data_IF_158274557053
#
_entry.id   IF_158274557053
#
_cell.length_a   1.000
_cell.length_b   1.000
_cell.length_c   1.000
_cell.angle_alpha   90.00
_cell.angle_beta   90.00
_cell.angle_gamma   90.00
#
_symmetry.space_group_name_H-M   'P 1'
#
loop_
_entity.id
_entity.type
_entity.pdbx_description
1 polymer ?
#
# COMPACT_ATOMS: atom_id res chain seq x y z
N UNK A 1 8.92 4.89 7.83
CA UNK A 1 8.50 3.67 8.33
C UNK A 1 9.70 3.16 9.39
N UNK A 2 10.85 2.86 8.76
CA UNK A 2 11.42 2.57 10.31
C UNK A 2 11.78 3.47 11.49
N UNK A 3 11.66 4.19 11.56
CA UNK A 3 11.60 5.37 12.54
C UNK A 3 9.99 4.98 13.46
N UNK A 4 8.79 4.44 12.43
CA UNK A 4 7.84 4.66 13.40
C UNK A 4 8.00 3.06 13.92
N UNK A 5 8.77 1.90 13.47
CA UNK A 5 8.86 0.85 14.07
C UNK A 5 9.96 0.77 14.97
N UNK A 6 11.04 1.89 14.71
CA UNK A 6 11.77 1.56 16.32
C UNK A 6 11.33 2.62 17.18
N UNK A 7 10.11 3.66 17.46
CA UNK A 7 9.22 4.37 18.40
C UNK A 7 8.84 3.52 18.74
N UNK A 8 7.99 2.59 18.17
CA UNK A 8 6.81 1.42 18.73
C UNK A 8 7.42 0.50 19.38
N UNK A 9 8.40 -0.26 18.87
CA UNK A 9 9.34 -1.54 19.82
C UNK A 9 9.91 -0.56 21.12
N UNK A 10 10.64 0.52 20.44
CA UNK A 10 10.80 1.35 22.55
C UNK A 10 9.84 1.64 23.18
N UNK A 11 8.91 1.68 22.90
CA UNK A 11 7.37 2.25 23.79
C UNK A 11 7.01 0.90 24.23
N UNK A 12 6.36 -0.24 23.36
CA UNK A 12 6.15 -1.37 24.22
C UNK A 12 6.17 -2.60 23.27
N UNK A 13 7.26 -3.37 23.24
CA UNK A 13 7.34 -4.69 22.62
C UNK A 13 6.17 -5.38 22.27
N UNK A 14 5.31 -5.39 23.29
CA UNK A 14 3.72 -5.50 22.73
C UNK A 14 2.99 -5.47 21.82
N UNK A 15 3.56 -4.45 21.33
CA UNK A 15 2.88 -3.91 20.29
C UNK A 15 2.65 -4.48 18.71
N UNK A 16 3.88 -4.92 18.37
CA UNK A 16 3.73 -5.86 17.43
C UNK A 16 2.71 -7.09 17.44
N UNK A 17 2.61 -7.85 18.74
CA UNK A 17 1.65 -8.54 19.39
C UNK A 17 0.18 -8.35 18.68
N UNK A 18 -0.29 -7.06 18.65
CA UNK A 18 -1.19 -7.14 18.24
C UNK A 18 -1.59 -7.16 16.72
N UNK A 19 -0.44 -7.30 16.37
CA UNK A 19 -1.07 -7.42 14.80
C UNK A 19 -1.58 -8.81 14.33
N UNK A 20 -0.90 -9.99 15.41
CA UNK A 20 -0.98 -11.43 14.80
C UNK A 20 -2.20 -11.70 15.34
N UNK A 21 -3.25 -11.35 15.93
CA UNK A 21 -4.72 -12.28 16.43
C UNK A 21 -5.27 -10.77 15.71
N UNK A 22 -6.90 -11.44 15.94
CA UNK A 22 -7.98 -10.42 15.66
C UNK A 22 -7.98 -9.05 16.92
N UNK A 23 -8.26 -10.07 17.95
CA UNK A 23 -8.22 -9.27 19.30
C UNK A 23 -7.39 -8.18 19.47
N UNK A 24 -6.15 -8.12 19.15
CA UNK A 24 -4.83 -7.25 19.15
C UNK A 24 -5.56 -5.77 17.99
N UNK A 25 -5.91 -6.88 16.65
CA UNK A 25 -5.92 -5.86 15.37
C UNK A 25 -7.15 -4.86 15.92
N UNK A 26 -8.11 -5.54 16.33
CA UNK A 26 -9.81 -4.71 16.68
C UNK A 26 -9.17 -3.61 17.87
N UNK A 27 -8.40 -4.06 19.29
CA UNK A 27 -8.32 -3.52 20.07
C UNK A 27 -7.37 -1.85 19.48
N UNK A 28 -6.84 -2.33 18.63
CA UNK A 28 -5.90 -1.04 17.94
C UNK A 28 -6.59 -0.15 17.40
N UNK A 29 -7.61 -1.10 16.35
CA UNK A 29 -8.73 -0.21 15.76
C UNK A 29 -9.30 0.78 16.35
N UNK A 30 -10.27 0.35 17.99
CA UNK A 30 -10.52 1.23 19.15
C UNK A 30 -9.77 2.11 19.39
N UNK A 31 -8.35 2.14 19.24
CA UNK A 31 -8.21 3.07 20.28
C UNK A 31 -7.85 3.97 18.91
N UNK A 32 -7.00 3.47 17.87
CA UNK A 32 -7.47 4.68 16.50
C UNK A 32 -8.31 5.51 16.81
N UNK A 33 -9.36 4.87 16.60
CA UNK A 33 -11.10 5.80 16.63
C UNK A 33 -11.20 6.52 17.57
N UNK A 34 -10.26 6.37 18.89
CA UNK A 34 -10.89 6.81 20.17
C UNK A 34 -11.75 6.38 20.86
N UNK A 35 -12.23 5.12 20.86
CA UNK A 35 -12.85 4.47 21.43
C UNK A 35 -12.18 3.02 22.48
N UNK A 36 -12.34 3.63 23.61
CA UNK A 36 -11.84 2.57 25.27
C UNK A 36 -11.97 0.87 24.51
N UNK A 37 -10.69 0.25 24.07
CA UNK A 37 -10.80 -1.06 23.62
C UNK A 37 -10.98 -1.91 25.39
N UNK A 38 -10.39 -1.62 26.18
CA UNK A 38 -10.71 -1.94 27.93
C UNK A 38 -12.11 -2.24 27.97
N UNK A 39 -13.20 -1.70 27.30
CA UNK A 39 -14.28 -1.94 27.74
C UNK A 39 -15.19 -2.82 26.75
N UNK A 40 -14.09 -3.58 25.83
CA UNK A 40 -14.24 -5.10 25.42
C UNK A 40 -14.92 -4.62 23.84
N UNK A 41 -14.49 -5.12 23.13
CA UNK A 41 -14.48 -4.74 21.25
C UNK A 41 -15.20 -6.34 20.93
N UNK A 42 -15.96 -5.87 19.70
CA UNK A 42 -16.80 -6.82 18.94
C UNK A 42 -16.02 -7.18 17.70
N UNK A 43 -15.93 -8.76 17.97
CA UNK A 43 -15.56 -9.70 16.83
C UNK A 43 -16.48 -10.91 16.80
N UNK A 44 -16.96 -10.45 15.32
CA UNK A 44 -17.90 -11.45 14.82
C UNK A 44 -19.20 -11.37 15.38
N UNK A 45 -19.54 -10.42 15.74
CA UNK A 45 -21.26 -10.15 16.84
C UNK A 45 -21.26 -10.55 17.77
N UNK A 46 -19.58 -10.41 18.43
CA UNK A 46 -19.87 -10.76 19.49
C UNK A 46 -18.85 -9.89 20.38
N UNK A 47 -19.40 -9.06 21.91
CA UNK A 47 -18.21 -8.53 22.62
C UNK A 47 -17.39 -9.30 23.01
N UNK A 48 -16.05 -9.18 23.31
CA UNK A 48 -15.28 -10.18 23.78
C UNK A 48 -14.17 -8.78 24.58
N UNK A 49 -14.18 -9.50 25.83
CA UNK A 49 -13.06 -8.63 26.65
C UNK A 49 -11.73 -8.72 26.85
N UNK A 50 -11.07 -7.98 26.43
CA UNK A 50 -9.52 -7.26 26.04
C UNK A 50 -8.62 -7.76 27.36
N UNK A 51 -7.44 -8.93 27.07
CA UNK A 51 -6.55 -8.68 28.05
C UNK A 51 -6.25 -7.22 28.30
N UNK A 52 -6.18 -7.21 29.94
CA UNK A 52 -5.25 -5.59 30.55
C UNK A 52 -4.42 -5.26 30.07
N UNK A 53 -3.21 -5.95 29.29
CA UNK A 53 -1.84 -5.87 28.56
C UNK A 53 -1.95 -5.29 27.65
N UNK A 54 -2.85 -6.36 26.37
CA UNK A 54 -3.51 -5.92 25.16
C UNK A 54 -3.87 -4.91 24.87
N UNK A 55 -4.91 -4.32 25.95
CA UNK A 55 -5.22 -3.18 25.86
C UNK A 55 -4.58 -1.81 25.74
N UNK A 56 -4.08 -2.28 27.03
CA UNK A 56 -2.95 -1.08 27.37
C UNK A 56 -1.62 -1.22 26.43
N UNK A 57 -1.37 -2.08 25.56
CA UNK A 57 -0.52 -1.81 24.08
C UNK A 57 -1.19 -1.08 23.38
N UNK A 58 -2.26 -1.60 23.23
CA UNK A 58 -3.40 -0.89 21.80
C UNK A 58 -3.01 0.52 22.12
N UNK A 59 -3.70 0.92 23.33
CA UNK A 59 -3.77 1.89 23.78
C UNK A 59 -2.29 3.19 23.62
N UNK A 60 -1.25 2.52 24.25
CA UNK A 60 0.24 3.67 23.45
C UNK A 60 0.65 3.39 22.34
N UNK A 61 -0.06 1.94 21.49
CA UNK A 61 0.31 1.98 20.08
C UNK A 61 -0.52 3.09 19.08
N UNK A 62 -1.82 3.33 19.39
CA UNK A 62 -2.48 4.22 19.02
C UNK A 62 -2.00 5.61 19.83
N UNK A 63 -1.83 6.21 20.34
CA UNK A 63 -1.03 7.50 20.75
C UNK A 63 0.23 7.52 19.85
N UNK A 64 1.04 6.68 19.97
CA UNK A 64 2.17 6.83 19.28
C UNK A 64 2.45 7.17 17.60
N UNK A 65 0.73 6.09 17.00
CA UNK A 65 -0.02 6.16 15.69
C UNK A 65 -0.17 7.23 15.48
N UNK A 66 -0.73 8.26 16.17
CA UNK A 66 -1.16 9.39 16.07
C UNK A 66 -0.03 10.70 16.25
N UNK A 67 0.79 10.75 17.05
CA UNK A 67 1.67 11.41 17.23
C UNK A 67 2.43 11.56 15.96
N UNK A 68 3.07 10.42 15.33
CA UNK A 68 3.59 9.98 14.27
C UNK A 68 2.55 10.78 12.93
N UNK A 69 1.97 10.18 13.00
CA UNK A 69 1.09 10.58 11.51
C UNK A 69 0.41 12.36 11.88
N UNK A 70 0.43 13.03 12.73
CA UNK A 70 0.04 14.27 13.31
C UNK A 70 1.88 15.17 12.63
N UNK A 71 2.67 14.62 13.01
CA UNK A 71 3.56 15.00 12.85
C UNK A 71 4.17 14.89 10.98
N UNK A 72 4.41 14.19 10.50
CA UNK A 72 4.29 13.84 8.87
C UNK A 72 2.97 14.60 8.41
N UNK A 73 2.10 14.99 9.14
CA UNK A 73 0.89 15.56 8.10
C UNK A 73 1.46 17.08 8.09
N UNK A 74 2.38 17.69 9.12
CA UNK A 74 2.35 18.68 9.71
C UNK A 74 3.66 19.43 8.56
N UNK A 75 4.43 17.88 8.49
CA UNK A 75 5.74 17.95 7.81
C UNK A 75 5.60 18.42 6.42
N UNK A 76 4.10 17.31 5.45
CA UNK A 76 3.54 17.51 4.44
C UNK A 76 3.08 18.79 4.01
N UNK A 77 2.23 19.22 5.08
CA UNK A 77 1.98 20.83 5.52
C UNK A 77 2.64 21.95 4.94
N UNK A 78 3.74 21.81 5.56
CA UNK A 78 4.94 22.18 5.57
C UNK A 78 5.80 22.29 4.00
N UNK A 79 5.66 21.56 3.18
CA UNK A 79 6.15 21.35 1.74
C UNK A 79 5.25 21.13 0.79
N UNK A 80 4.05 22.32 1.23
CA UNK A 80 3.50 22.89 0.13
C UNK A 80 1.79 21.68 -0.07
N UNK A 81 1.97 20.16 0.80
CA UNK A 81 0.84 20.15 1.13
C UNK A 81 -0.67 21.24 1.71
N UNK A 82 -1.72 19.95 1.76
CA UNK A 82 -2.88 21.15 2.09
C UNK A 82 -4.04 19.76 2.74
N UNK A 83 -3.22 19.42 3.92
CA UNK A 83 -4.14 18.43 4.70
C UNK A 83 -5.15 18.97 5.75
N UNK A 84 -6.44 19.12 5.71
CA UNK A 84 -6.85 19.93 6.59
C UNK A 84 -7.16 19.13 8.25
N UNK A 85 -7.58 19.10 8.86
CA UNK A 85 -8.12 18.68 10.37
C UNK A 85 -9.50 17.59 10.50
N UNK A 86 -8.90 16.34 10.33
CA UNK A 86 -9.57 15.33 10.83
C UNK A 86 -9.65 14.42 12.30
N UNK A 87 -10.31 14.61 12.75
CA UNK A 87 -10.47 13.81 14.41
C UNK A 87 -9.16 12.26 13.72
N UNK A 88 -10.16 11.63 13.00
CA UNK A 88 -9.61 10.05 12.63
C UNK A 88 -8.25 10.13 11.24
N UNK A 89 -7.89 11.32 10.58
CA UNK A 89 -6.79 11.52 9.50
C UNK A 89 -5.90 10.39 9.13
N UNK A 90 -5.51 10.10 10.63
CA UNK A 90 -3.88 8.82 10.49
C UNK A 90 -4.71 7.27 10.31
N UNK A 91 -6.37 7.17 10.31
CA UNK A 91 -6.53 5.42 9.34
C UNK A 91 -7.08 6.17 8.20
N UNK A 92 -6.32 5.23 7.28
CA UNK A 92 -6.79 5.54 5.81
C UNK A 92 -7.55 4.49 5.40
N UNK A 93 -8.53 4.69 4.53
CA UNK A 93 -9.66 3.44 4.23
C UNK A 93 -8.70 2.96 2.57
N UNK A 94 -8.59 1.74 2.87
CA UNK A 94 -8.49 1.04 1.55
C UNK A 94 -9.96 0.12 1.13
N UNK A 95 -9.67 0.35 0.11
CA UNK A 95 -10.69 -0.39 -0.92
C UNK A 95 -10.19 -1.42 -1.95
N UNK A 96 -10.53 -2.97 -2.29
CA UNK A 96 -10.72 -3.93 -3.30
C UNK A 96 -11.49 -3.56 -4.29
N UNK A 97 -10.73 -2.91 -5.85
CA UNK A 97 -11.41 -2.72 -6.26
C UNK A 97 -12.24 -3.71 -7.21
N UNK A 98 -11.79 -4.94 -7.02
CA UNK A 98 -12.31 -6.26 -7.60
C UNK A 98 -13.28 -6.68 -6.47
N UNK A 99 -13.12 -6.22 -4.73
CA UNK A 99 -14.90 -6.82 -4.52
C UNK A 99 -15.90 -5.71 -4.70
N UNK A 100 -15.48 -4.40 -4.61
CA UNK A 100 -16.38 -3.58 -4.42
C UNK A 100 -16.83 -3.84 -6.01
N UNK A 101 -16.30 -3.71 -7.43
CA UNK A 101 -16.79 -3.94 -8.44
C UNK A 101 -18.03 -5.10 -8.45
N UNK A 102 -17.45 -6.19 -8.20
CA UNK A 102 -18.33 -8.03 -8.15
C UNK A 102 -19.60 -7.48 -6.77
N UNK A 103 -19.23 -6.32 -6.16
CA UNK A 103 -20.69 -6.24 -4.99
C UNK A 103 -21.76 -5.52 -6.55
N UNK A 104 -21.19 -4.51 -7.15
CA UNK A 104 -22.01 -3.93 -7.60
C UNK A 104 -22.28 -2.78 -7.03
N UNK A 105 -22.78 -1.33 -7.65
CA UNK A 105 -23.14 -0.22 -7.53
C UNK A 105 -23.74 -0.20 -6.15
N UNK A 106 -25.33 -0.74 -6.66
CA UNK A 106 -26.49 -0.68 -5.23
C UNK A 106 -26.06 -1.13 -4.76
N UNK A 107 -25.81 -2.41 -3.93
CA UNK A 107 -25.60 -3.31 -2.89
C UNK A 107 -24.07 -2.62 -2.33
N UNK A 108 -23.55 -1.94 -2.81
CA UNK A 108 -21.76 -1.61 -2.14
C UNK A 108 -22.93 0.14 -1.55
N UNK A 109 -23.31 0.59 -2.26
CA UNK A 109 -23.89 2.10 -1.70
C UNK A 109 -24.83 1.64 0.09
N UNK A 110 -25.61 0.84 -0.91
CA UNK A 110 -26.75 0.53 0.32
C UNK A 110 -26.04 -0.13 1.46
N UNK A 111 -24.61 -1.18 1.64
CA UNK A 111 -24.43 -1.96 2.44
C UNK A 111 -23.37 -0.55 3.38
N UNK A 112 -22.66 0.21 2.37
CA UNK A 112 -21.75 1.22 2.98
C UNK A 112 -22.73 1.90 3.98
N UNK A 113 -24.00 2.89 3.11
CA UNK A 113 -24.76 3.43 3.98
C UNK A 113 -24.90 3.82 4.82
N UNK A 114 -24.95 2.16 5.49
CA UNK A 114 -25.67 1.85 6.86
C UNK A 114 -24.53 2.25 7.82
N UNK A 115 -23.42 1.65 7.54
CA UNK A 115 -21.87 2.35 8.20
C UNK A 115 -21.32 3.82 8.64
N UNK A 116 -22.57 4.38 7.90
CA UNK A 116 -21.66 5.88 7.94
C UNK A 116 -22.65 7.17 8.98
N UNK A 117 -21.73 7.53 9.53
CA UNK A 117 -22.20 8.80 10.22
C UNK A 117 -22.34 9.85 9.49
N UNK A 118 -23.85 10.24 9.03
CA UNK A 118 -24.54 10.61 8.83
C UNK A 118 -24.32 12.63 9.18
N UNK A 119 -24.04 12.13 10.33
CA UNK A 119 -24.11 13.83 10.92
C UNK A 119 -22.53 14.78 10.32
N UNK A 120 -21.93 13.68 9.77
CA UNK A 120 -20.54 14.57 8.93
C UNK A 120 -20.63 14.82 7.34
N UNK A 121 -21.79 15.06 7.18
CA UNK A 121 -21.83 14.91 5.81
C UNK A 121 -22.70 16.34 5.92
N UNK A 122 -21.90 17.93 5.82
CA UNK A 122 -22.64 19.18 6.07
C UNK A 122 -22.06 19.51 4.80
N UNK A 123 -22.79 20.52 4.24
CA UNK A 123 -22.81 21.56 2.89
C UNK A 123 -22.05 22.76 3.77
N UNK A 124 -21.41 23.09 1.86
CA UNK A 124 -20.85 24.07 2.57
C UNK A 124 -21.74 25.50 3.33
N UNK A 125 -22.76 25.23 2.90
CA UNK A 125 -23.82 26.90 4.15
C UNK A 125 -23.98 25.94 5.59
N UNK A 126 -23.00 24.71 5.72
CA UNK A 126 -22.99 24.30 6.90
C UNK A 126 -24.73 23.40 7.11
N UNK A 127 -25.62 23.32 6.56
CA UNK A 127 -26.38 22.43 6.79
C UNK A 127 -26.39 20.65 6.34
N UNK A 128 -26.65 20.29 7.12
CA UNK A 128 -26.72 18.32 6.57
C UNK A 128 -27.10 17.83 4.84
N UNK A 129 -26.23 16.80 4.85
CA UNK A 129 -26.98 16.50 3.07
C UNK A 129 -27.95 15.82 3.94
N UNK A 130 -29.00 15.18 2.34
CA UNK A 130 -29.88 14.77 2.74
C UNK A 130 -29.26 13.23 2.37
N UNK A 131 -30.37 12.37 2.76
CA UNK A 131 -29.58 10.66 2.00
C UNK A 131 -29.34 10.55 0.86
N UNK A 132 -30.42 11.39 0.14
CA UNK A 132 -30.29 11.31 -1.55
C UNK A 132 -28.71 11.94 -1.88
N UNK A 133 -28.60 13.01 -1.44
CA UNK A 133 -27.07 13.41 -1.47
C UNK A 133 -26.06 12.79 -1.67
N UNK A 134 -26.31 12.06 -0.05
CA UNK A 134 -25.03 10.98 0.13
C UNK A 134 -24.90 9.90 -0.37
N UNK A 135 -26.39 9.43 -0.93
CA UNK A 135 -26.03 8.15 -2.03
C UNK A 135 -25.50 9.02 -3.43
N UNK A 136 -25.73 9.73 -3.67
CA UNK A 136 -25.28 10.49 -4.99
C UNK A 136 -23.72 10.62 -4.67
N UNK A 137 -23.25 10.87 -3.48
CA UNK A 137 -21.51 10.95 -3.36
C UNK A 137 -21.39 9.44 -3.18
N UNK A 138 -21.62 8.69 -2.88
CA UNK A 138 -21.70 7.13 -2.94
C UNK A 138 -21.49 6.57 -4.08
N UNK A 139 -22.24 6.79 -5.27
CA UNK A 139 -22.22 6.54 -6.27
C UNK A 139 -21.27 6.81 -6.92
N UNK A 140 -20.50 8.62 -6.80
CA UNK A 140 -19.66 8.92 -7.58
C UNK A 140 -18.32 8.41 -7.54
N UNK A 141 -18.31 7.76 -5.78
CA UNK A 141 -17.00 7.27 -5.28
C UNK A 141 -16.87 5.72 -5.03
N UNK A 142 -18.08 5.01 -5.88
CA UNK A 142 -18.10 3.73 -6.43
C UNK A 142 -17.46 4.11 -7.62
N UNK A 143 -18.10 4.71 -8.11
CA UNK A 143 -17.22 5.10 -10.33
C UNK A 143 -15.84 5.23 -9.71
N UNK A 144 -15.34 6.24 -8.55
CA UNK A 144 -13.88 6.22 -8.14
C UNK A 144 -13.15 4.81 -8.11
N UNK A 145 -13.43 4.18 -7.58
CA UNK A 145 -13.03 3.19 -6.73
C UNK A 145 -12.92 1.97 -8.06
N UNK A 146 -13.64 1.60 -8.54
CA UNK A 146 -13.93 0.54 -9.40
C UNK A 146 -12.97 1.14 -10.93
N UNK A 147 -12.92 2.28 -10.96
CA UNK A 147 -12.17 3.39 -12.30
C UNK A 147 -11.07 3.39 -12.44
N UNK A 148 -10.34 2.94 -10.71
CA UNK A 148 -8.93 3.58 -10.00
C UNK A 148 -8.89 5.33 -10.36
N UNK A 149 -10.07 6.08 -9.78
CA UNK A 149 -9.78 7.25 -10.34
C UNK A 149 -9.52 7.98 -11.98
N UNK A 150 -10.11 6.89 -12.72
CA UNK A 150 -10.05 7.07 -14.20
C UNK A 150 -11.57 8.53 -14.73
N UNK A 151 -12.37 8.02 -13.69
CA UNK A 151 -13.88 8.75 -14.41
C UNK A 151 -13.46 10.47 -13.71
N UNK A 152 -12.32 10.99 -12.73
CA UNK A 152 -11.94 12.15 -12.62
C UNK A 152 -11.03 12.75 -14.33
N UNK A 153 -10.87 12.02 -14.57
CA UNK A 153 -10.01 12.52 -15.48
C UNK A 153 -10.79 13.05 -17.20
N UNK A 154 -10.78 14.65 -17.45
CA UNK A 154 -11.95 15.13 -18.07
C UNK A 154 -10.96 14.59 -19.35
N UNK A 155 -11.82 13.82 -20.50
CA UNK A 155 -11.31 13.96 -21.67
C UNK A 155 -10.96 14.93 -22.49
N UNK A 156 -9.85 15.14 -23.25
CA UNK A 156 -9.29 16.01 -24.42
C UNK A 156 -8.64 16.88 -23.19
N UNK A 157 -8.73 17.22 -21.58
CA UNK A 157 -7.73 17.91 -21.03
C UNK A 157 -6.67 17.20 -20.65
N UNK A 158 -5.31 17.43 -20.86
CA UNK A 158 -4.00 16.78 -20.18
C UNK A 158 -4.38 16.89 -18.73
N UNK A 159 -4.24 15.39 -18.39
CA UNK A 159 -4.26 15.34 -16.93
C UNK A 159 -2.78 15.74 -16.41
N UNK A 160 -2.61 16.96 -16.65
CA UNK A 160 -1.35 17.72 -15.66
C UNK A 160 -2.03 17.34 -14.38
N UNK A 161 -1.03 16.06 -14.00
CA UNK A 161 -1.19 15.43 -12.52
C UNK A 161 -1.78 16.16 -11.55
N UNK A 162 -2.98 16.77 -10.75
CA UNK A 162 -3.42 17.31 -9.62
C UNK A 162 -1.99 17.58 -9.04
N UNK A 163 -2.11 18.81 -8.48
CA UNK A 163 -1.18 19.40 -7.59
C UNK A 163 -0.80 18.06 -6.67
N UNK A 164 0.14 17.35 -6.54
CA UNK A 164 0.50 16.48 -5.43
C UNK A 164 0.28 16.48 -4.27
N UNK A 165 1.07 18.52 -3.95
CA UNK A 165 0.15 18.65 -2.61
C UNK A 165 -0.58 18.79 -2.39
N UNK A 166 -1.98 17.82 -3.43
CA UNK A 166 -3.30 18.24 -2.86
C UNK A 166 -3.73 16.43 -2.61
N UNK A 167 -2.77 15.46 -2.74
CA UNK A 167 -3.11 14.18 -2.93
C UNK A 167 -3.71 13.47 -1.78
N UNK A 168 -3.35 13.89 -0.56
CA UNK A 168 -3.81 13.57 0.34
C UNK A 168 -4.92 14.77 1.24
N UNK A 169 -5.00 15.49 0.80
CA UNK A 169 -5.90 16.89 0.60
C UNK A 169 -7.32 16.63 0.36
N UNK A 170 -7.72 15.60 -0.51
CA UNK A 170 -9.32 15.73 -1.04
C UNK A 170 -10.02 15.10 0.46
N UNK A 171 -10.99 15.41 0.46
CA UNK A 171 -11.86 15.10 1.51
C UNK A 171 -12.35 13.75 1.32
N UNK A 172 -12.44 13.20 2.81
CA UNK A 172 -12.55 11.74 2.92
C UNK A 172 -14.18 11.88 2.84
N UNK A 173 -14.80 10.77 1.86
CA UNK A 173 -16.23 10.85 1.53
C UNK A 173 -16.73 10.02 2.44
N UNK A 174 -16.19 8.91 2.79
CA UNK A 174 -16.27 7.58 4.13
C UNK A 174 -16.34 8.25 5.47
N UNK A 175 -17.26 8.38 6.58
CA UNK A 175 -17.02 8.95 7.73
C UNK A 175 -17.81 7.21 7.91
N UNK A 176 -17.37 6.37 8.64
CA UNK A 176 -18.05 5.57 9.84
C UNK A 176 -17.88 5.94 11.22
N UNK A 177 -19.35 5.48 11.98
CA UNK A 177 -20.15 5.86 12.91
C UNK A 177 -18.71 5.42 14.09
N UNK A 178 -18.26 4.00 14.05
CA UNK A 178 -17.92 3.89 15.07
C UNK A 178 -16.69 2.60 14.26
N UNK A 179 -15.79 2.16 15.30
CA UNK A 179 -14.29 1.00 14.24
C UNK A 179 -15.36 -0.16 14.27
N UNK A 180 -16.46 -0.52 14.92
CA UNK A 180 -16.96 -1.72 14.56
C UNK A 180 -17.75 -1.49 12.85
N UNK A 181 -18.26 -0.35 12.72
CA UNK A 181 -18.59 -0.12 10.91
C UNK A 181 -17.47 0.12 10.29
N UNK A 182 -16.30 0.34 10.70
CA UNK A 182 -15.21 0.18 10.00
C UNK A 182 -14.58 -0.80 9.34
N UNK A 183 -14.40 -1.67 10.72
CA UNK A 183 -14.10 -3.27 10.79
C UNK A 183 -14.97 -3.96 9.73
N UNK A 184 -16.37 -4.43 10.05
CA UNK A 184 -17.03 -4.39 9.27
C UNK A 184 -17.01 -4.33 7.35
N UNK A 185 -17.02 -2.74 7.01
CA UNK A 185 -16.92 -2.34 5.74
C UNK A 185 -15.23 -3.23 5.53
N UNK A 186 -14.21 -2.85 6.28
CA UNK A 186 -13.00 -3.81 5.64
C UNK A 186 -13.27 -5.47 5.46
N UNK A 187 -14.03 -5.56 6.12
CA UNK A 187 -13.85 -7.16 6.05
C UNK A 187 -14.38 -7.40 4.74
N UNK A 188 -15.61 -6.77 4.43
CA UNK A 188 -16.37 -7.08 2.63
C UNK A 188 -15.54 -6.50 1.77
N UNK A 189 -15.23 -5.62 1.80
CA UNK A 189 -14.40 -4.57 0.77
C UNK A 189 -13.10 -4.36 0.91
N UNK A 190 -12.33 -4.29 1.99
CA UNK A 190 -10.92 -4.28 1.91
C UNK A 190 -9.84 -5.27 1.82
N UNK A 191 -8.72 -5.32 1.31
CA UNK A 191 -7.96 -6.50 0.96
C UNK A 191 -6.95 -6.58 1.71
N UNK A 192 -6.55 -5.61 2.36
CA UNK A 192 -5.07 -5.29 3.24
C UNK A 192 -5.61 -5.91 4.77
N UNK A 193 -4.12 -6.37 5.35
CA UNK A 193 -4.15 -6.01 7.11
C UNK A 193 -4.32 -4.86 7.57
N UNK A 194 -4.64 -4.51 8.84
CA UNK A 194 -4.22 -3.38 9.41
C UNK A 194 -2.66 -2.89 9.65
N UNK A 195 -1.71 -3.82 9.40
CA UNK A 195 -0.56 -3.65 9.57
C UNK A 195 -0.05 -3.03 8.45
N UNK A 196 -0.71 -3.42 7.01
CA UNK A 196 -0.75 -2.92 5.43
C UNK A 196 -1.02 -1.61 5.47
N UNK A 197 -2.06 -1.41 6.05
CA UNK A 197 -3.19 -0.18 5.33
C UNK A 197 -1.95 0.88 6.28
N UNK A 198 -1.11 0.91 7.77
CA UNK A 198 -0.96 1.96 8.49
C UNK A 198 0.37 1.89 7.79
N UNK A 199 1.18 0.94 7.96
CA UNK A 199 2.51 0.83 6.89
C UNK A 199 2.51 1.53 5.26
N UNK A 200 1.43 1.07 4.82
CA UNK A 200 1.51 2.09 3.42
C UNK A 200 1.00 3.19 3.38
N UNK A 201 0.49 3.66 4.35
CA UNK A 201 -0.18 4.61 4.44
C UNK A 201 1.31 6.28 5.24
N UNK A 202 2.08 5.55 6.11
CA UNK A 202 3.49 6.36 6.22
C UNK A 202 4.11 5.88 5.35
N UNK A 203 4.31 5.00 4.55
CA UNK A 203 5.54 5.41 3.42
C UNK A 203 4.96 5.84 2.18
N UNK A 204 3.76 6.11 1.67
CA UNK A 204 3.30 6.93 1.06
C UNK A 204 3.34 8.54 1.08
N UNK A 205 2.89 8.85 1.94
CA UNK A 205 3.12 10.08 2.92
C UNK A 205 4.32 10.35 3.08
N UNK A 206 5.69 9.79 3.42
CA UNK A 206 6.83 10.12 3.41
C UNK A 206 7.44 9.92 2.34
N UNK A 207 7.01 9.55 1.14
CA UNK A 207 7.18 9.53 0.22
C UNK A 207 7.16 10.85 -0.84
N UNK A 208 5.55 11.62 -0.60
CA UNK A 208 5.28 12.60 -0.78
C UNK A 208 6.25 13.45 -0.77
N UNK A 209 6.08 13.64 0.85
CA UNK A 209 7.02 14.72 1.29
C UNK A 209 8.51 14.74 0.86
N UNK A 210 9.20 13.27 0.74
CA UNK A 210 10.67 13.68 0.19
C UNK A 210 10.38 14.07 -0.89
N UNK A 211 9.67 13.81 -2.23
CA UNK A 211 9.48 14.32 -3.44
C UNK A 211 9.17 15.81 -3.03
N UNK A 212 8.34 16.65 -2.63
CA UNK A 212 7.88 18.10 -2.93
C UNK A 212 9.43 18.09 -1.93
N UNK A 213 10.25 17.79 -0.78
CA UNK A 213 11.25 19.18 -0.68
C UNK A 213 12.28 19.18 -1.55
N UNK A 214 12.46 17.98 -2.36
CA UNK A 214 13.51 18.08 -3.54
C UNK A 214 12.66 18.69 -4.58
N UNK A 215 11.74 18.14 -5.17
CA UNK A 215 11.03 19.12 -6.33
C UNK A 215 9.77 19.97 -6.31
N UNK A 216 9.60 20.36 -5.18
CA UNK A 216 8.69 21.47 -4.70
C UNK A 216 7.35 20.76 -4.92
N UNK A 217 6.08 21.65 -4.51
CA UNK A 217 4.94 21.11 -4.63
C UNK A 217 4.21 20.61 -6.36
N UNK A 218 5.05 21.44 -7.02
CA UNK A 218 4.48 21.22 -8.60
C UNK A 218 5.04 19.91 -9.05
N UNK A 219 6.20 19.03 -7.89
CA UNK A 219 7.40 17.85 -8.48
C UNK A 219 7.10 17.46 -9.93
N UNK A 220 5.58 17.44 -10.26
CA UNK A 220 5.51 16.42 -11.48
C UNK A 220 5.26 17.40 -12.54
N UNK A 221 4.99 18.57 -12.80
CA UNK A 221 5.26 19.57 -13.66
C UNK A 221 6.83 20.11 -13.75
N UNK A 222 7.83 19.85 -12.08
CA UNK A 222 9.06 20.42 -12.13
C UNK A 222 10.10 19.07 -13.05
N UNK A 223 9.77 18.16 -12.65
CA UNK A 223 10.77 17.17 -14.07
C UNK A 223 9.76 17.13 -14.88
N UNK A 224 8.55 16.95 -15.49
CA UNK A 224 8.45 17.23 -16.93
C UNK A 224 9.53 18.40 -17.64
N UNK A 225 9.51 19.60 -16.98
CA UNK A 225 10.22 20.80 -17.58
C UNK A 225 11.64 20.36 -17.22
N UNK A 226 12.84 19.79 -16.61
CA UNK A 226 13.56 18.72 -16.72
C UNK A 226 13.76 18.31 -17.51
N UNK A 227 12.89 17.18 -17.55
CA UNK A 227 13.04 16.17 -18.40
C UNK A 227 13.21 16.73 -20.19
N UNK A 228 11.67 17.80 -20.60
CA UNK A 228 11.91 18.15 -21.73
C UNK A 228 13.03 19.64 -22.20
N UNK A 229 13.68 20.01 -21.30
CA UNK A 229 14.70 20.50 -21.36
C UNK A 229 16.48 20.15 -21.43
N UNK A 230 16.07 18.41 -20.70
CA UNK A 230 17.42 17.26 -20.70
C UNK A 230 17.32 16.93 -22.42
N UNK A 231 16.07 16.51 -23.00
CA UNK A 231 15.64 15.90 -23.90
C UNK A 231 16.24 16.79 -25.29
N UNK A 232 15.65 18.34 -25.11
CA UNK A 232 16.35 19.16 -26.32
C UNK A 232 17.56 19.66 -26.35
N UNK A 233 18.61 19.32 -25.78
CA UNK A 233 19.98 19.11 -25.07
C UNK A 233 20.25 17.99 -25.87
N UNK A 234 20.11 17.00 -25.37
CA UNK A 234 20.75 15.39 -25.91
C UNK A 234 20.29 15.39 -27.33
N UNK A 235 19.32 15.78 -27.95
CA UNK A 235 18.89 15.42 -29.23
C UNK A 235 19.47 16.39 -30.38
N UNK A 236 20.31 17.21 -30.27
CA UNK A 236 21.35 18.02 -30.54
C UNK A 236 22.85 17.53 -30.54
N UNK A 237 22.43 16.80 -29.94
CA UNK A 237 24.42 16.09 -29.18
C UNK A 237 24.28 14.70 -30.06
N UNK A 238 22.74 13.87 -29.77
CA UNK A 238 23.03 12.52 -29.93
C UNK A 238 21.84 11.90 -30.82
N UNK A 239 21.25 12.93 -31.49
CA UNK A 239 20.11 12.37 -32.27
C UNK A 239 18.75 11.78 -31.87
N UNK A 240 17.40 12.28 -32.37
CA UNK A 240 16.26 11.94 -31.41
C UNK A 240 16.04 10.97 -30.80
N UNK A 241 16.00 9.83 -32.28
CA UNK A 241 16.03 8.80 -31.48
C UNK A 241 16.38 7.93 -29.57
N UNK A 242 17.62 8.64 -29.84
CA UNK A 242 18.78 7.84 -28.58
C UNK A 242 17.82 8.68 -27.40
N UNK A 243 17.59 10.48 -27.13
CA UNK A 243 17.05 11.42 -26.70
C UNK A 243 15.90 10.64 -26.01
N UNK A 244 14.94 10.26 -27.41
CA UNK A 244 13.58 9.86 -26.86
C UNK A 244 13.64 8.95 -25.31
N UNK A 245 14.36 7.74 -26.01
CA UNK A 245 15.10 6.13 -25.40
C UNK A 245 15.34 7.18 -23.59
N UNK A 246 15.86 7.86 -23.30
CA UNK A 246 16.30 8.45 -22.07
C UNK A 246 15.07 9.26 -21.63
N UNK A 247 14.23 9.77 -22.52
CA UNK A 247 13.80 10.52 -21.79
C UNK A 247 12.31 9.77 -21.49
N UNK A 248 11.91 8.62 -22.02
CA UNK A 248 10.97 7.90 -21.62
C UNK A 248 11.45 7.02 -20.17
N UNK A 249 12.81 6.65 -20.30
CA UNK A 249 13.63 5.78 -18.90
C UNK A 249 13.72 6.22 -18.06
N UNK A 250 14.15 7.89 -18.14
CA UNK A 250 13.41 9.17 -17.04
C UNK A 250 12.57 9.33 -16.33
N UNK A 251 11.29 9.51 -17.42
CA UNK A 251 10.23 9.70 -16.87
C UNK A 251 9.50 8.25 -16.23
N UNK A 252 9.80 6.94 -16.50
CA UNK A 252 9.45 5.68 -16.19
C UNK A 252 9.93 5.49 -14.57
N UNK A 253 11.40 6.54 -14.26
CA UNK A 253 12.04 6.35 -13.19
C UNK A 253 11.34 6.42 -12.00
N UNK A 254 10.91 7.89 -12.71
CA UNK A 254 9.92 9.06 -11.86
C UNK A 254 9.03 8.62 -11.21
N UNK A 255 7.85 7.92 -12.37
CA UNK A 255 6.59 7.24 -12.22
C UNK A 255 6.60 6.17 -11.18
N UNK A 256 7.74 5.63 -11.16
CA UNK A 256 8.47 4.16 -10.03
C UNK A 256 8.39 4.86 -8.71
N UNK A 257 9.69 5.90 -8.82
CA UNK A 257 9.61 6.72 -7.49
C UNK A 257 8.37 7.37 -6.66
N UNK A 258 7.67 7.82 -7.81
CA UNK A 258 6.20 8.76 -7.53
C UNK A 258 5.32 7.80 -7.12
N UNK A 259 5.76 6.31 -7.37
CA UNK A 259 4.41 5.27 -6.77
C UNK A 259 3.55 5.38 -7.92
N UNK A 260 3.67 5.59 -8.78
CA UNK A 260 2.20 5.85 -10.27
C UNK A 260 2.47 4.35 -10.73
N UNK A 261 3.33 3.62 -10.63
CA UNK A 261 3.37 2.72 -11.19
C UNK A 261 1.78 1.83 -10.76
N UNK A 262 0.81 1.82 -11.22
CA UNK A 262 -0.46 1.28 -10.81
C UNK A 262 -0.64 -0.64 -10.48
N UNK A 263 -1.21 -0.29 -8.99
CA UNK A 263 -1.32 -1.95 -8.79
C UNK A 263 -1.74 -2.52 -10.25
N UNK A 264 -1.61 -3.78 -11.26
CA UNK A 264 -1.86 -4.31 -12.49
C UNK A 264 -3.27 -4.52 -12.23
N UNK A 265 -3.47 -3.85 -13.03
CA UNK A 265 -5.45 -3.87 -13.42
C UNK A 265 -5.96 -5.34 -13.61
N UNK A 266 -4.92 -5.95 -13.88
CA UNK A 266 -5.31 -7.53 -13.98
C UNK A 266 -4.18 -8.36 -14.00
N UNK A 267 -4.71 -9.27 -12.26
CA UNK A 267 -3.99 -9.51 -11.67
C UNK A 267 -3.60 -11.38 -12.57
N UNK A 268 -4.17 -11.62 -12.76
CA UNK A 268 -4.05 -12.48 -14.01
C UNK A 268 -3.05 -12.35 -15.14
N UNK A 269 -3.08 -11.03 -15.44
CA UNK A 269 -2.12 -10.72 -16.91
C UNK A 269 -0.78 -10.62 -16.02
N UNK A 270 -1.08 -9.91 -14.88
CA UNK A 270 0.40 -9.75 -14.18
C UNK A 270 1.28 -11.31 -14.15
N UNK A 271 0.38 -12.05 -13.23
CA UNK A 271 1.09 -13.73 -12.84
C UNK A 271 1.92 -13.94 -14.07
N UNK A 272 0.77 -13.88 -15.33
CA UNK A 272 1.27 -14.05 -16.35
C UNK A 272 2.17 -13.44 -17.15
N UNK A 273 2.98 -12.27 -16.44
CA UNK A 273 4.17 -11.64 -17.33
C UNK A 273 4.98 -12.14 -15.95
N UNK A 274 4.59 -12.48 -14.90
CA UNK A 274 5.98 -12.77 -13.76
C UNK A 274 6.32 -14.26 -13.87
N UNK A 275 5.09 -14.91 -14.30
CA UNK A 275 5.27 -16.51 -15.09
C UNK A 275 6.51 -16.59 -15.91
N UNK A 276 6.41 -15.77 -17.20
CA UNK A 276 7.18 -15.33 -18.80
C UNK A 276 8.11 -14.64 -18.33
N UNK A 277 8.55 -13.41 -16.70
CA UNK A 277 9.85 -13.70 -16.44
C UNK A 277 10.62 -14.32 -15.97
N UNK A 278 9.57 -14.87 -15.14
CA UNK A 278 10.46 -16.19 -14.15
C UNK A 278 10.98 -17.12 -15.32
N UNK A 279 10.41 -17.53 -16.30
CA UNK A 279 10.87 -18.31 -17.17
C UNK A 279 11.91 -18.04 -18.35
N UNK A 280 12.00 -16.72 -18.34
CA UNK A 280 12.89 -16.08 -19.10
C UNK A 280 14.03 -16.00 -18.33
N UNK A 281 14.01 -15.97 -17.14
CA UNK A 281 15.30 -15.70 -15.67
C UNK A 281 15.45 -16.98 -15.98
N UNK A 282 14.98 -18.02 -15.34
CA UNK A 282 15.08 -19.70 -15.44
C UNK A 282 16.02 -19.92 -17.00
N UNK A 283 15.09 -19.34 -17.84
CA UNK A 283 15.68 -19.95 -19.24
C UNK A 283 17.25 -19.48 -19.28
N UNK A 284 17.76 -18.08 -18.79
CA UNK A 284 19.10 -17.52 -19.03
C UNK A 284 19.88 -18.12 -18.26
N UNK A 285 19.14 -18.37 -16.64
CA UNK A 285 20.17 -18.93 -15.83
C UNK A 285 20.22 -21.12 -16.32
N UNK A 286 19.33 -21.76 -17.28
CA UNK A 286 19.65 -22.63 -18.01
C UNK A 286 20.67 -22.58 -18.96
N UNK A 287 21.22 -21.30 -18.97
CA UNK A 287 22.11 -21.53 -20.18
C UNK A 287 23.72 -21.59 -19.49
N UNK A 288 23.54 -21.50 -17.76
CA UNK A 288 24.77 -21.68 -17.00
C UNK A 288 24.67 -22.75 -16.59
N UNK A 289 24.13 -23.99 -16.53
CA UNK A 289 24.11 -25.61 -16.58
C UNK A 289 25.02 -26.08 -17.34
N UNK A 290 25.44 -25.85 -18.44
CA UNK A 290 27.04 -25.73 -19.02
C UNK A 290 27.91 -25.61 -18.68
N UNK A 291 27.79 -24.17 -17.31
CA UNK A 291 29.04 -23.98 -16.91
C UNK A 291 29.16 -24.40 -15.48
N UNK A 292 27.80 -25.41 -14.78
CA UNK A 292 28.09 -26.21 -13.71
C UNK A 292 28.60 -27.83 -14.03
N UNK A 293 28.53 -27.84 -15.15
CA UNK A 293 28.81 -29.43 -15.68
C UNK A 293 30.40 -29.60 -14.78
N UNK A 294 31.05 -28.63 -15.10
CA UNK A 294 32.67 -28.71 -15.03
C UNK A 294 32.65 -28.92 -13.36
N UNK A 295 31.81 -28.15 -12.82
CA UNK A 295 31.42 -28.23 -11.35
C UNK A 295 31.56 -29.28 -10.67
N UNK A 296 30.12 -29.95 -11.16
CA UNK A 296 29.77 -31.59 -10.53
C UNK A 296 30.94 -32.51 -10.70
N UNK A 297 31.14 -32.42 -11.72
CA UNK A 297 32.77 -33.38 -12.60
C UNK A 297 33.89 -33.30 -11.39
N UNK A 298 34.24 -32.36 -11.16
CA UNK A 298 35.03 -32.16 -9.92
C UNK A 298 34.52 -32.11 -8.50
N UNK A 299 33.09 -31.87 -7.93
CA UNK A 299 32.52 -32.68 -6.44
C UNK A 299 32.85 -33.90 -7.04
N UNK A 300 32.26 -34.64 -8.00
CA UNK A 300 31.90 -35.81 -8.35
C UNK A 300 33.61 -37.04 -7.69
N UNK A 301 34.70 -36.20 -8.32
CA UNK A 301 36.12 -36.77 -8.04
C UNK A 301 36.56 -36.64 -6.43
N UNK A 302 36.16 -35.15 -6.11
CA UNK A 302 36.49 -35.11 -4.87
C UNK A 302 35.79 -35.82 -4.10
N UNK A 303 34.49 -36.32 -4.04
CA UNK A 303 33.94 -37.58 -3.59
C UNK A 303 34.51 -38.71 -3.45
N UNK A 304 34.79 -38.84 -5.18
CA UNK A 304 35.48 -40.28 -4.99
C UNK A 304 36.74 -40.65 -4.15
N UNK A 305 37.29 -39.45 -4.13
CA UNK A 305 39.01 -39.34 -4.00
C UNK A 305 38.69 -39.42 -2.19
N UNK A 306 37.08 -38.66 -1.63
CA UNK A 306 37.15 -38.87 0.20
C UNK A 306 36.55 -40.28 0.11
N UNK A 307 36.35 -41.07 -0.66
CA UNK A 307 35.47 -42.84 -0.67
C UNK A 307 33.69 -42.29 -0.16
N UNK A 308 33.46 -41.03 0.00
CA UNK A 308 31.80 -40.78 0.19
C UNK A 308 31.49 -41.08 -1.70
N UNK A 309 30.05 -41.71 -1.46
CA UNK A 309 29.36 -42.40 -2.85
C UNK A 309 28.52 -40.60 -3.07
N UNK A 310 29.07 -41.01 -4.64
CA UNK A 310 28.54 -39.66 -5.11
C UNK A 310 26.93 -39.69 -5.04
N UNK A 311 25.82 -40.68 -4.98
CA UNK A 311 24.89 -40.85 -5.30
C UNK A 311 23.81 -39.52 -3.93
N UNK A 312 24.86 -39.95 -2.95
CA UNK A 312 24.32 -38.65 -1.33
C UNK A 312 24.53 -37.56 -1.94
N UNK A 313 25.61 -37.16 -2.78
CA UNK A 313 25.58 -35.85 -2.70
C UNK A 313 24.58 -35.29 -3.77
N UNK A 314 24.12 -35.94 -5.05
CA UNK A 314 22.97 -35.66 -5.49
C UNK A 314 21.60 -35.59 -5.20
N UNK A 315 21.44 -37.18 -4.06
CA UNK A 315 20.17 -37.09 -3.21
C UNK A 315 19.79 -35.55 -2.49
N UNK A 316 21.22 -35.27 -1.88
CA UNK A 316 20.57 -34.23 -0.37
C UNK A 316 20.59 -32.87 -1.49
N UNK A 317 21.60 -32.62 -2.49
CA UNK A 317 21.14 -31.45 -3.52
C UNK A 317 19.42 -31.47 -3.82
N UNK A 318 18.80 -32.63 -4.30
CA UNK A 318 17.62 -32.51 -4.53
C UNK A 318 16.66 -32.58 -3.62
N UNK A 319 17.03 -32.89 -2.12
CA UNK A 319 16.29 -32.39 -1.05
C UNK A 319 16.10 -30.84 -0.88
N UNK A 320 17.59 -30.25 -0.93
CA UNK A 320 17.50 -28.60 -0.38
C UNK A 320 16.69 -28.08 -1.80
N UNK A 321 16.72 -29.12 -2.93
CA UNK A 321 15.49 -28.19 -4.08
C UNK A 321 14.44 -28.18 -4.27
N UNK A 322 13.81 -29.30 -3.43
CA UNK A 322 12.18 -29.15 -2.93
C UNK A 322 11.49 -28.19 -2.12
N UNK A 323 10.59 -27.18 -2.25
CA UNK A 323 10.23 -26.34 -1.45
C UNK A 323 9.26 -26.82 -0.54
N UNK A 324 9.67 -27.97 -0.24
CA UNK A 324 8.52 -28.52 1.25
C UNK A 324 9.71 -28.83 2.14
N UNK A 325 11.15 -28.53 1.70
CA UNK A 325 12.02 -28.72 2.41
C UNK A 325 12.60 -27.33 3.26
N UNK A 326 12.03 -26.39 2.67
CA UNK A 326 12.75 -25.32 3.03
C UNK A 326 11.95 -24.59 4.14
N UNK A 327 11.15 -25.20 4.78
CA UNK A 327 10.63 -24.57 5.82
C UNK A 327 11.40 -25.10 7.15
N UNK A 328 12.48 -26.02 7.23
CA UNK A 328 13.38 -26.22 8.42
C UNK A 328 14.67 -25.84 8.18
N UNK A 329 14.67 -24.58 7.60
CA UNK A 329 16.10 -23.73 7.80
C UNK A 329 15.95 -22.48 7.71
N UNK A 330 14.79 -21.84 7.95
CA UNK A 330 14.36 -20.77 9.19
C UNK A 330 14.78 -20.52 10.41
#
# INVERSE_FOLDING_TARGET
>A
MRQMIDVWEATDPRIFGLFEDKEGTTALLYEIKGQDSSQGVMIDGKRIQIDQKKAQAAKKAAKVWKEQTDALKAEYNANGGRVGELEDWGLPHHHSSARVLAAGQDAWVEKTFQHLDLKRYVKEDGTLMTEQEIIGLLKSSYETIVSGGANKMTPGRPSFGGNRSNRFSEERVLHFKSADDYIEYQKQFGDKSLYGVLTGHVSALSREIAIARKLGPNADQTVKYYIDKAFQSDAVKSGDGQARTEQYKTQSLYDYVAGRRQPVANEKIASGFDSLRSWLVASRLGSLLPSMLPDQATMYLTAKVNRMRGTDLFSNQLKYLNPKNAEDLS
#
